data_IF_843170715204
#
_entry.id   IF_843170715204
#
_cell.length_a   1.000
_cell.length_b   1.000
_cell.length_c   1.000
_cell.angle_alpha   90.00
_cell.angle_beta   90.00
_cell.angle_gamma   90.00
#
_symmetry.space_group_name_H-M   'P 1'
#
loop_
_entity.id
_entity.type
_entity.pdbx_description
1 polymer ?
#
# COMPACT_ATOMS: atom_id res chain seq x y z
N UNK A 1 -7.99 34.97 -51.09
CA UNK A 1 -7.18 34.83 -50.55
C UNK A 1 -6.65 33.48 -50.34
N UNK A 2 -6.39 32.22 -50.73
CA UNK A 2 -5.96 31.18 -50.34
C UNK A 2 -5.41 30.66 -49.32
N UNK A 3 -5.89 30.08 -48.07
CA UNK A 3 -5.14 29.94 -47.00
C UNK A 3 -4.05 29.40 -46.78
N UNK A 4 -3.00 30.06 -46.17
CA UNK A 4 -1.68 29.21 -45.98
C UNK A 4 -1.85 27.57 -45.64
N UNK A 5 -1.01 26.62 -45.82
CA UNK A 5 -1.01 25.68 -45.17
C UNK A 5 -0.67 25.55 -44.41
N UNK A 6 -0.77 24.34 -42.91
CA UNK A 6 -0.18 24.60 -41.84
C UNK A 6 1.46 24.00 -42.23
N UNK A 7 2.27 24.15 -41.55
CA UNK A 7 3.69 23.51 -41.09
C UNK A 7 3.64 22.67 -41.38
N UNK A 8 4.59 21.62 -41.55
CA UNK A 8 4.79 20.20 -41.67
C UNK A 8 5.20 19.82 -40.26
N UNK A 9 5.20 18.59 -39.42
CA UNK A 9 5.42 18.24 -38.34
C UNK A 9 7.26 18.39 -37.83
N UNK A 10 7.74 18.10 -38.59
CA UNK A 10 9.32 17.85 -38.68
C UNK A 10 9.07 19.61 -38.43
N UNK A 11 9.28 20.46 -39.95
CA UNK A 11 9.95 22.02 -39.09
C UNK A 11 9.20 22.35 -37.95
N UNK A 12 8.18 22.02 -38.09
CA UNK A 12 7.17 22.21 -36.39
C UNK A 12 8.12 21.92 -35.09
N UNK A 13 8.33 20.66 -34.65
CA UNK A 13 9.43 19.95 -34.31
C UNK A 13 10.35 20.62 -33.85
N UNK A 14 11.34 21.01 -34.71
CA UNK A 14 12.39 21.70 -35.04
C UNK A 14 12.61 23.26 -34.77
N UNK A 15 11.21 23.20 -34.60
CA UNK A 15 11.03 25.41 -34.71
C UNK A 15 11.37 26.31 -35.47
N UNK A 16 11.48 25.57 -37.18
CA UNK A 16 11.92 26.39 -38.18
C UNK A 16 10.45 26.67 -39.45
N UNK A 17 11.10 27.84 -39.95
CA UNK A 17 9.97 28.04 -40.98
C UNK A 17 9.66 27.10 -41.78
N UNK A 18 8.12 26.73 -42.07
CA UNK A 18 8.29 25.74 -43.35
C UNK A 18 7.64 26.31 -44.37
N UNK A 19 7.56 26.06 -45.84
CA UNK A 19 7.04 26.59 -47.24
C UNK A 19 6.58 25.52 -47.49
N UNK A 20 4.92 24.86 -47.01
CA UNK A 20 4.70 23.83 -47.82
C UNK A 20 4.01 23.90 -49.10
N UNK A 21 4.18 22.85 -50.02
CA UNK A 21 3.80 22.82 -51.33
C UNK A 21 2.44 22.32 -50.96
N UNK A 22 1.60 22.51 -52.24
CA UNK A 22 0.08 22.23 -52.54
C UNK A 22 0.08 20.73 -52.95
N UNK A 23 0.54 20.02 -53.73
CA UNK A 23 1.20 19.34 -54.22
C UNK A 23 1.23 17.94 -53.79
N UNK A 24 1.52 17.42 -52.68
CA UNK A 24 1.67 16.95 -51.75
C UNK A 24 3.35 16.11 -51.92
N UNK A 25 3.93 17.40 -52.35
CA UNK A 25 5.49 17.31 -52.38
C UNK A 25 5.99 18.01 -50.89
N UNK A 26 7.11 16.90 -50.86
CA UNK A 26 8.15 17.36 -49.40
C UNK A 26 8.10 18.84 -49.16
N UNK A 27 8.07 19.55 -48.45
CA UNK A 27 8.65 21.10 -48.31
C UNK A 27 10.36 20.74 -48.98
N UNK A 28 10.87 22.33 -49.14
CA UNK A 28 12.31 22.59 -49.39
C UNK A 28 13.07 21.99 -48.45
N UNK A 29 13.02 22.05 -47.30
CA UNK A 29 14.15 21.88 -45.86
C UNK A 29 13.69 20.15 -45.59
N UNK A 30 12.34 19.39 -45.68
CA UNK A 30 11.93 18.15 -45.63
C UNK A 30 12.77 17.55 -46.58
N UNK A 31 13.22 17.95 -48.08
CA UNK A 31 13.60 17.46 -49.27
C UNK A 31 15.27 17.39 -48.84
N UNK A 32 15.45 18.68 -48.37
CA UNK A 32 17.77 18.77 -48.28
C UNK A 32 17.67 17.76 -47.51
N UNK A 33 17.56 17.63 -46.19
CA UNK A 33 17.66 16.68 -45.49
C UNK A 33 17.14 15.27 -45.17
N UNK A 34 16.40 14.52 -46.28
CA UNK A 34 15.84 13.11 -46.96
C UNK A 34 15.01 13.10 -45.54
N UNK A 35 14.32 14.10 -44.77
CA UNK A 35 13.38 13.63 -43.89
C UNK A 35 12.13 13.51 -44.26
N UNK A 36 11.58 12.47 -43.97
CA UNK A 36 9.22 12.31 -44.07
C UNK A 36 8.97 13.71 -43.86
N UNK A 37 8.81 14.25 -44.76
CA UNK A 37 7.58 15.57 -44.83
C UNK A 37 5.96 14.66 -44.34
N UNK A 38 5.69 15.20 -43.08
CA UNK A 38 4.12 14.79 -42.42
C UNK A 38 4.12 15.54 -41.79
N UNK A 39 2.01 16.11 -42.44
CA UNK A 39 1.49 17.13 -41.75
C UNK A 39 0.45 16.21 -40.87
N UNK A 40 0.23 16.59 -39.49
CA UNK A 40 -0.78 15.61 -39.31
C UNK A 40 -2.10 16.85 -39.14
N UNK A 41 -3.40 16.53 -39.70
CA UNK A 41 -4.53 17.47 -40.04
C UNK A 41 -5.17 17.89 -38.10
N UNK A 42 -4.84 19.10 -38.17
CA UNK A 42 -5.14 19.50 -36.34
C UNK A 42 -6.71 19.74 -36.81
N UNK A 43 -7.77 19.14 -35.96
CA UNK A 43 -9.10 19.50 -36.66
C UNK A 43 -9.31 20.19 -34.87
N UNK A 44 -9.18 21.93 -35.21
CA UNK A 44 -9.92 22.98 -34.63
C UNK A 44 -11.11 22.69 -34.71
N UNK A 45 -11.82 22.47 -33.58
CA UNK A 45 -13.10 22.76 -33.41
C UNK A 45 -13.48 24.09 -32.63
N UNK A 46 -13.84 24.87 -33.37
CA UNK A 46 -14.35 26.70 -33.50
C UNK A 46 -15.55 26.27 -32.20
N UNK A 47 -15.45 27.59 -31.28
CA UNK A 47 -16.37 27.28 -29.78
C UNK A 47 -17.33 28.67 -31.00
N UNK A 48 -18.23 28.41 -30.45
CA UNK A 48 -19.64 29.34 -31.28
C UNK A 48 -19.41 30.37 -30.68
N UNK A 49 -19.63 31.55 -31.11
CA UNK A 49 -19.87 33.02 -30.47
C UNK A 49 -20.88 33.69 -30.31
N UNK A 50 -21.26 33.86 -29.10
CA UNK A 50 -23.00 34.07 -28.34
C UNK A 50 -22.62 35.70 -29.25
N UNK A 51 -23.69 35.93 -29.58
CA UNK A 51 -23.91 37.46 -29.92
C UNK A 51 -25.43 38.01 -28.89
N UNK A 52 -24.56 39.45 -28.50
CA UNK A 52 -25.75 39.72 -27.40
C UNK A 52 -26.34 40.90 -28.55
N UNK A 53 -28.12 40.60 -28.33
CA UNK A 53 -28.35 42.15 -28.63
C UNK A 53 -30.46 41.85 -28.59
N UNK A 54 -30.49 42.30 -27.65
CA UNK A 54 -31.99 42.23 -27.25
C UNK A 54 -32.94 42.96 -28.24
N UNK A 55 -34.36 43.13 -27.60
CA UNK A 55 -35.65 42.25 -26.90
C UNK A 55 -36.91 42.22 -27.69
N UNK A 56 -37.34 41.75 -27.27
CA UNK A 56 -38.50 41.44 -27.54
C UNK A 56 -40.10 40.71 -27.22
N UNK A 57 -40.91 40.61 -26.27
CA UNK A 57 -42.57 39.84 -26.53
C UNK A 57 -42.64 38.16 -26.04
N UNK A 58 -42.48 37.99 -25.16
CA UNK A 58 -44.23 37.17 -25.23
C UNK A 58 -44.44 35.49 -24.88
N UNK A 59 -44.71 34.98 -23.35
CA UNK A 59 -45.86 34.26 -23.70
C UNK A 59 -44.72 32.55 -23.11
N UNK A 60 -45.04 32.23 -22.07
CA UNK A 60 -44.71 30.89 -21.64
C UNK A 60 -45.92 30.11 -22.00
N UNK A 61 -45.90 28.27 -22.53
CA UNK A 61 -45.05 28.03 -21.06
C UNK A 61 -44.52 26.47 -21.41
N UNK A 62 -43.61 25.93 -20.24
CA UNK A 62 -43.28 24.25 -20.11
C UNK A 62 -42.75 23.25 -20.84
N UNK A 63 -41.81 23.28 -21.12
CA UNK A 63 -41.07 21.24 -20.91
C UNK A 63 -39.87 21.38 -20.74
N UNK A 64 -39.57 20.75 -19.74
CA UNK A 64 -38.42 20.09 -19.21
C UNK A 64 -36.75 20.49 -20.32
N UNK A 65 -35.80 21.08 -19.36
CA UNK A 65 -34.67 20.70 -19.65
C UNK A 65 -33.57 20.12 -18.30
N UNK A 66 -33.26 18.64 -19.04
CA UNK A 66 -32.41 18.31 -18.93
C UNK A 66 -31.25 18.41 -19.36
N UNK A 67 -30.13 19.34 -18.65
CA UNK A 67 -28.66 20.00 -18.63
C UNK A 67 -27.97 18.98 -18.50
N UNK A 68 -27.49 18.65 -19.37
CA UNK A 68 -25.69 17.53 -19.21
C UNK A 68 -24.72 18.75 -18.76
N UNK A 69 -24.47 18.35 -17.30
CA UNK A 69 -23.14 18.98 -16.65
C UNK A 69 -22.15 18.31 -17.49
N UNK A 70 -21.67 19.70 -17.84
CA UNK A 70 -20.28 19.44 -18.10
C UNK A 70 -18.83 19.02 -17.43
N UNK A 71 -18.08 17.97 -18.17
CA UNK A 71 -17.33 17.00 -18.04
C UNK A 71 -16.77 17.94 -17.30
N UNK A 72 -15.93 17.15 -15.87
CA UNK A 72 -15.01 18.03 -14.83
C UNK A 72 -13.69 17.63 -15.52
N UNK A 73 -12.65 18.43 -14.78
CA UNK A 73 -10.71 18.36 -15.78
C UNK A 73 -10.33 17.48 -14.93
N UNK A 74 -9.35 16.85 -15.19
CA UNK A 74 -8.85 15.78 -14.68
C UNK A 74 -8.13 15.91 -12.98
N UNK A 75 -8.30 17.36 -12.82
CA UNK A 75 -7.90 18.14 -11.84
C UNK A 75 -8.59 17.30 -10.18
N UNK A 76 -9.94 17.81 -10.79
CA UNK A 76 -11.00 18.03 -9.64
C UNK A 76 -11.69 16.32 -9.20
N UNK A 77 -11.32 15.47 -10.30
CA UNK A 77 -12.28 14.43 -10.10
C UNK A 77 -11.47 13.38 -9.20
N UNK A 78 -10.48 13.21 -8.48
CA UNK A 78 -9.90 12.65 -7.57
C UNK A 78 -9.94 13.04 -6.22
N UNK A 79 -10.32 14.37 -5.57
CA UNK A 79 -10.69 14.88 -4.78
C UNK A 79 -12.12 14.70 -4.31
N UNK A 80 -12.95 14.60 -5.50
CA UNK A 80 -13.89 14.88 -5.48
C UNK A 80 -14.82 13.36 -5.28
N UNK A 81 -14.41 12.50 -5.05
CA UNK A 81 -14.72 11.27 -4.50
C UNK A 81 -14.61 11.01 -3.35
N UNK A 82 -14.65 12.45 -2.22
CA UNK A 82 -14.47 12.08 -0.62
C UNK A 82 -15.76 13.79 -0.55
N UNK A 83 -16.40 14.36 -1.28
CA UNK A 83 -17.00 15.36 -0.66
C UNK A 83 -18.24 15.33 -0.28
N UNK A 84 -19.33 14.30 0.63
CA UNK A 84 -20.30 13.82 1.23
C UNK A 84 -20.07 13.34 2.17
N UNK A 85 -18.77 13.44 3.05
CA UNK A 85 -18.71 12.64 4.20
C UNK A 85 -18.80 13.35 5.57
N UNK A 86 -19.10 12.56 6.76
CA UNK A 86 -19.75 13.76 7.55
C UNK A 86 -17.94 14.12 8.57
N UNK A 87 -17.77 15.13 8.28
CA UNK A 87 -16.87 15.63 8.92
C UNK A 87 -16.80 15.71 10.50
N UNK A 88 -16.09 14.36 11.59
CA UNK A 88 -16.40 14.57 12.66
C UNK A 88 -14.55 15.41 12.87
N UNK A 89 -15.41 16.44 14.17
CA UNK A 89 -14.56 17.06 14.61
C UNK A 89 -13.97 16.06 16.07
N UNK A 90 -12.52 16.26 15.89
CA UNK A 90 -11.65 15.15 16.34
C UNK A 90 -11.41 16.21 17.56
N UNK A 91 -11.74 15.96 18.61
CA UNK A 91 -11.62 16.32 19.98
C UNK A 91 -10.49 15.51 20.65
N UNK A 92 -9.49 16.18 21.56
CA UNK A 92 -8.60 15.65 22.45
C UNK A 92 -8.49 14.03 23.07
N UNK A 93 -10.00 13.78 23.12
CA UNK A 93 -10.82 12.64 24.05
C UNK A 93 -10.58 11.59 22.41
N UNK A 94 -11.39 11.78 21.50
CA UNK A 94 -11.49 11.16 20.49
C UNK A 94 -9.89 10.82 19.81
N UNK A 95 -9.12 11.67 19.82
CA UNK A 95 -7.63 11.34 19.15
C UNK A 95 -7.18 10.72 20.04
N UNK A 96 -6.96 10.78 21.42
CA UNK A 96 -6.41 9.69 22.74
C UNK A 96 -7.09 8.28 22.29
N UNK A 97 -8.32 8.26 22.24
CA UNK A 97 -9.37 6.96 21.94
C UNK A 97 -8.17 6.64 20.93
N UNK A 98 -8.51 6.99 19.63
CA UNK A 98 -7.83 5.95 18.21
C UNK A 98 -6.56 5.98 18.62
N UNK A 99 -5.63 6.64 19.49
CA UNK A 99 -4.28 6.14 19.19
C UNK A 99 -4.26 5.19 20.43
N UNK A 100 -4.84 5.20 21.44
CA UNK A 100 -5.10 3.65 21.90
C UNK A 100 -5.61 2.65 20.94
N UNK A 101 -6.44 2.44 20.42
CA UNK A 101 -6.94 1.65 19.00
C UNK A 101 -5.65 1.14 18.08
N UNK A 102 -4.64 2.19 17.94
CA UNK A 102 -3.70 2.22 16.77
C UNK A 102 -2.66 1.06 17.64
N UNK A 103 -2.63 0.63 18.69
CA UNK A 103 -1.64 0.01 19.05
C UNK A 103 -1.96 -1.27 18.94
N UNK A 104 -3.58 -1.57 18.78
CA UNK A 104 -3.87 -2.81 18.58
C UNK A 104 -3.81 -3.53 16.80
N UNK A 105 -3.04 -2.47 16.01
CA UNK A 105 -3.14 -2.42 14.69
C UNK A 105 -1.53 -2.98 14.30
N UNK A 106 -1.33 -3.53 12.87
CA UNK A 106 0.26 -4.16 13.08
C UNK A 106 0.96 -3.17 12.72
N UNK A 107 0.90 -1.67 12.02
CA UNK A 107 1.25 -0.74 11.79
C UNK A 107 2.05 0.47 13.29
N UNK A 108 1.33 -0.11 13.86
CA UNK A 108 2.18 0.64 15.29
C UNK A 108 3.59 -0.15 15.39
N UNK A 109 3.61 -1.25 15.03
CA UNK A 109 5.02 -2.01 15.16
C UNK A 109 6.08 -1.49 14.17
N UNK A 110 5.74 -0.62 13.26
CA UNK A 110 6.57 -0.58 11.87
C UNK A 110 7.55 0.33 12.67
N UNK A 111 8.60 -0.40 12.11
CA UNK A 111 10.19 -0.04 12.39
C UNK A 111 10.41 1.62 12.37
N UNK A 112 9.92 2.31 11.17
CA UNK A 112 10.25 3.42 11.23
C UNK A 112 9.06 4.41 11.97
N UNK A 113 7.64 3.76 12.58
CA UNK A 113 7.11 4.74 13.39
C UNK A 113 7.35 4.86 15.03
N UNK A 114 7.78 5.53 15.23
CA UNK A 114 8.64 5.75 16.61
C UNK A 114 7.69 6.47 17.34
N UNK A 115 7.02 5.53 18.34
CA UNK A 115 5.57 5.08 19.30
C UNK A 115 5.79 6.28 20.15
N UNK A 116 7.29 6.20 20.97
CA UNK A 116 7.12 7.15 22.31
C UNK A 116 7.09 8.61 21.70
N UNK A 117 8.13 8.80 20.23
CA UNK A 117 8.02 10.31 20.26
C UNK A 117 6.56 10.83 19.33
N UNK A 118 6.20 10.21 18.90
CA UNK A 118 4.61 10.77 18.35
C UNK A 118 3.82 10.95 19.76
N UNK A 119 3.46 9.97 20.45
CA UNK A 119 2.72 9.84 21.73
C UNK A 119 3.20 11.07 22.58
N UNK A 120 4.26 11.17 22.93
CA UNK A 120 5.23 12.39 23.89
C UNK A 120 4.59 13.61 23.56
N UNK A 121 4.63 13.95 22.32
CA UNK A 121 4.31 15.20 21.37
C UNK A 121 2.81 15.26 21.17
N UNK A 122 1.58 14.46 20.91
CA UNK A 122 0.78 14.65 21.40
C UNK A 122 0.47 15.25 22.70
N UNK A 123 1.10 14.29 23.90
CA UNK A 123 0.92 14.32 25.07
C UNK A 123 1.32 16.12 25.71
N UNK A 124 1.94 16.56 24.64
CA UNK A 124 2.75 17.86 25.49
C UNK A 124 1.46 18.77 24.82
N UNK A 125 1.19 18.41 23.49
CA UNK A 125 0.10 19.86 23.03
C UNK A 125 -1.56 19.06 23.73
N UNK A 126 -1.93 18.53 24.50
CA UNK A 126 -3.35 18.03 25.12
C UNK A 126 -4.05 17.27 24.17
N UNK A 127 -3.06 16.57 23.44
CA UNK A 127 -3.86 15.55 22.26
C UNK A 127 -4.61 16.68 20.90
N UNK A 128 -4.34 17.88 21.13
CA UNK A 128 -4.70 18.63 20.25
C UNK A 128 -3.72 18.56 18.67
N UNK A 129 -4.33 17.23 18.02
CA UNK A 129 -3.25 16.75 17.14
C UNK A 129 -3.05 18.01 15.59
N UNK A 130 -3.57 18.73 15.50
CA UNK A 130 -3.87 20.43 14.74
C UNK A 130 -2.93 21.39 14.64
N UNK A 131 -1.92 21.17 16.18
CA UNK A 131 -0.83 21.76 16.20
C UNK A 131 0.27 20.97 16.63
N UNK A 132 0.84 19.84 16.07
CA UNK A 132 1.89 18.84 15.96
C UNK A 132 2.24 19.92 14.29
N UNK A 133 3.83 19.73 14.38
CA UNK A 133 4.56 20.48 13.46
C UNK A 133 4.19 19.18 11.88
N UNK A 134 4.17 20.02 10.92
CA UNK A 134 3.95 19.43 9.64
C UNK A 134 3.46 17.80 9.72
N UNK A 135 4.87 17.66 8.94
CA UNK A 135 5.29 16.12 9.09
C UNK A 135 4.87 15.01 10.11
N UNK A 136 4.68 15.56 11.14
CA UNK A 136 4.24 14.17 12.54
C UNK A 136 2.77 14.42 12.68
N UNK A 137 1.73 15.91 11.76
CA UNK A 137 0.90 16.17 12.00
C UNK A 137 0.25 14.97 10.53
N UNK A 138 1.35 14.68 9.69
CA UNK A 138 0.74 13.99 8.84
C UNK A 138 0.47 12.42 9.35
N UNK A 139 1.36 12.08 10.09
CA UNK A 139 1.88 10.76 10.32
C UNK A 139 0.54 10.38 11.40
N UNK A 140 0.15 11.52 12.07
CA UNK A 140 -0.62 11.18 13.28
C UNK A 140 -1.84 11.43 12.98
N UNK A 141 -2.63 11.81 11.71
CA UNK A 141 -3.86 11.41 11.21
C UNK A 141 -3.99 10.54 9.97
N UNK A 142 -2.90 9.85 9.54
CA UNK A 142 -2.66 8.36 9.02
C UNK A 142 -2.80 7.25 10.12
N UNK A 143 -2.48 7.68 11.22
CA UNK A 143 -2.47 7.09 12.64
C UNK A 143 -4.13 6.55 12.92
N UNK A 144 -4.58 7.94 13.11
CA UNK A 144 -6.26 8.29 13.43
C UNK A 144 -7.36 7.41 12.34
N UNK A 145 -6.81 7.84 11.22
CA UNK A 145 -7.35 7.19 9.87
C UNK A 145 -7.56 5.49 10.46
N UNK A 146 -6.54 5.31 10.54
CA UNK A 146 -6.12 3.63 10.29
C UNK A 146 -7.06 3.01 11.67
N UNK A 147 -6.73 3.64 12.61
CA UNK A 147 -7.95 3.21 14.03
C UNK A 147 -9.38 3.45 14.09
N UNK A 148 -10.17 4.11 13.07
CA UNK A 148 -11.21 4.50 12.89
C UNK A 148 -11.51 3.57 11.91
N UNK A 149 -10.91 2.60 11.45
CA UNK A 149 -11.35 1.08 10.80
C UNK A 149 -11.86 0.02 12.20
N UNK A 150 -11.19 0.33 12.88
CA UNK A 150 -11.19 -0.66 14.58
C UNK A 150 -12.45 -0.07 15.49
N UNK A 151 -12.37 1.38 15.79
CA UNK A 151 -12.85 2.23 16.74
C UNK A 151 -14.18 1.97 17.17
N UNK A 152 -14.99 1.93 18.60
CA UNK A 152 -15.97 1.28 19.01
C UNK A 152 -16.11 2.93 19.49
N UNK A 153 -16.20 4.15 19.21
CA UNK A 153 -15.91 5.41 19.99
C UNK A 153 -17.37 5.85 19.14
N UNK A 154 -18.37 6.25 20.44
CA UNK A 154 -19.93 7.24 19.43
C UNK A 154 -19.80 7.58 18.60
N UNK A 155 -18.74 8.81 18.67
CA UNK A 155 -18.20 9.59 17.13
C UNK A 155 -17.94 9.15 15.84
N UNK A 156 -17.23 7.57 16.41
CA UNK A 156 -16.83 7.08 14.86
C UNK A 156 -17.66 5.65 14.35
N UNK A 157 -18.49 5.45 15.41
CA UNK A 157 -19.72 4.39 15.07
C UNK A 157 -21.09 4.96 14.97
N UNK A 158 -20.96 5.72 14.93
CA UNK A 158 -22.26 6.69 15.00
C UNK A 158 -23.52 5.47 16.25
N UNK A 159 -24.65 5.96 16.05
CA UNK A 159 -25.57 5.28 17.00
C UNK A 159 -25.83 3.70 16.36
N UNK A 160 -26.40 2.84 17.62
CA UNK A 160 -26.69 1.59 17.59
C UNK A 160 -25.61 1.25 19.01
N UNK A 161 -26.06 -0.24 18.65
CA UNK A 161 -24.86 -1.01 19.83
C UNK A 161 -23.63 -0.63 19.30
N UNK A 162 -22.88 -0.73 20.45
CA UNK A 162 -20.82 -0.74 20.60
C UNK A 162 -20.42 -2.24 21.37
N UNK A 163 -19.27 -2.06 21.17
CA UNK A 163 -18.49 -2.79 22.16
C UNK A 163 -17.86 -1.93 23.18
N UNK A 164 -17.57 -2.11 24.59
CA UNK A 164 -17.22 -1.89 25.22
C UNK A 164 -15.50 -1.70 25.07
N UNK A 165 -14.62 -2.76 24.60
CA UNK A 165 -13.38 -2.48 24.16
C UNK A 165 -13.14 -3.11 23.13
N UNK A 166 -11.56 -3.73 22.59
CA UNK A 166 -11.56 -4.55 21.55
C UNK A 166 -11.37 -5.92 22.40
N UNK A 167 -11.58 -6.02 23.56
CA UNK A 167 -11.24 -7.33 23.96
C UNK A 167 -12.90 -8.13 24.03
N UNK A 168 -14.02 -6.95 24.41
CA UNK A 168 -15.25 -7.75 24.51
C UNK A 168 -15.50 -8.84 23.67
N UNK A 169 -15.28 -9.92 24.55
CA UNK A 169 -16.11 -11.19 24.45
C UNK A 169 -16.85 -11.78 24.14
N UNK A 170 -18.49 -10.61 24.36
CA UNK A 170 -19.79 -10.76 23.96
C UNK A 170 -20.18 -10.07 22.58
N UNK A 171 -19.14 -9.35 21.93
CA UNK A 171 -19.36 -9.02 20.59
C UNK A 171 -18.18 -9.90 19.68
N UNK A 172 -17.19 -9.96 20.19
CA UNK A 172 -15.81 -10.57 19.25
C UNK A 172 -15.80 -11.93 19.34
N UNK A 173 -16.54 -12.54 19.16
CA UNK A 173 -16.41 -14.26 19.53
C UNK A 173 -16.45 -14.64 18.00
N UNK A 174 -15.73 -15.99 18.02
CA UNK A 174 -15.52 -17.23 16.46
C UNK A 174 -16.74 -16.53 16.00
N UNK A 175 -16.95 -16.50 14.73
CA UNK A 175 -18.26 -16.70 13.81
C UNK A 175 -18.94 -15.32 14.00
N UNK A 176 -18.70 -14.38 14.48
CA UNK A 176 -19.49 -12.89 15.18
C UNK A 176 -19.24 -12.72 13.40
N UNK A 177 -20.70 -11.76 13.02
CA UNK A 177 -21.06 -10.78 11.99
C UNK A 177 -20.74 -9.76 12.46
N UNK A 178 -19.28 -9.12 12.14
CA UNK A 178 -18.61 -7.52 12.29
C UNK A 178 -19.16 -6.54 10.96
N UNK A 179 -19.87 -6.97 10.01
CA UNK A 179 -19.92 -6.20 9.02
C UNK A 179 -20.53 -5.20 9.36
N UNK A 180 -21.86 -5.04 10.07
CA UNK A 180 -22.21 -3.85 10.49
C UNK A 180 -21.56 -2.47 10.76
N UNK A 181 -21.11 -3.31 12.14
CA UNK A 181 -19.56 -2.09 12.40
C UNK A 181 -18.41 -1.55 11.62
N UNK A 182 -18.25 -2.36 10.60
CA UNK A 182 -17.71 -1.86 9.57
C UNK A 182 -18.57 -0.94 8.53
N UNK A 183 -19.39 -0.93 8.34
CA UNK A 183 -20.78 0.10 7.65
C UNK A 183 -20.38 1.18 8.16
N UNK A 184 -21.11 0.74 9.23
CA UNK A 184 -21.30 2.36 10.46
C UNK A 184 -20.22 2.89 10.35
N UNK A 185 -19.07 2.60 10.04
CA UNK A 185 -17.53 3.70 11.04
C UNK A 185 -17.42 3.69 8.98
N UNK A 186 -17.55 3.53 8.43
CA UNK A 186 -17.26 3.71 6.75
C UNK A 186 -17.08 5.51 6.05
N UNK A 187 -18.07 6.20 7.00
CA UNK A 187 -18.14 7.32 6.37
C UNK A 187 -16.93 8.48 7.36
N UNK A 188 -17.10 8.17 8.21
CA UNK A 188 -15.75 8.33 9.38
C UNK A 188 -14.20 7.98 9.02
N UNK A 189 -14.04 7.11 9.13
CA UNK A 189 -12.86 6.25 8.32
C UNK A 189 -12.47 7.25 6.65
N UNK A 190 -13.59 7.18 5.69
CA UNK A 190 -13.20 7.90 4.69
C UNK A 190 -13.05 9.27 4.73
N UNK A 191 -14.35 9.84 5.67
CA UNK A 191 -13.31 11.33 5.94
C UNK A 191 -11.96 12.06 6.76
N UNK A 192 -11.58 10.76 7.43
CA UNK A 192 -10.04 10.68 7.81
C UNK A 192 -8.62 10.53 7.06
N UNK A 193 -9.40 9.56 5.88
CA UNK A 193 -8.40 9.02 4.85
C UNK A 193 -8.15 10.02 4.15
N UNK A 194 -9.31 10.74 3.57
CA UNK A 194 -9.44 11.92 2.48
C UNK A 194 -8.46 13.32 3.70
N UNK A 195 -8.94 13.65 4.50
CA UNK A 195 -8.25 14.61 5.62
C UNK A 195 -6.33 14.28 5.28
N UNK A 196 -5.94 12.91 5.94
CA UNK A 196 -4.75 12.61 6.07
C UNK A 196 -4.35 13.19 4.09
N UNK A 197 -4.64 11.80 3.44
CA UNK A 197 -4.17 12.80 1.95
C UNK A 197 -4.00 13.91 1.50
N UNK A 198 -5.12 14.60 1.78
CA UNK A 198 -4.90 16.47 1.86
C UNK A 198 -3.85 17.10 2.40
N UNK A 199 -3.40 16.44 4.01
CA UNK A 199 -2.37 16.89 4.39
C UNK A 199 -0.88 16.19 3.49
N UNK A 200 -0.87 15.05 3.47
CA UNK A 200 0.59 14.43 2.76
C UNK A 200 0.74 15.54 1.66
N UNK A 201 -0.16 15.26 0.86
CA UNK A 201 0.22 16.25 -0.40
C UNK A 201 0.36 17.22 -0.19
N UNK A 202 -0.43 18.37 0.99
CA UNK A 202 0.53 19.83 0.93
C UNK A 202 1.58 19.57 1.91
N UNK A 203 2.14 18.98 2.06
CA UNK A 203 3.19 18.69 3.10
C UNK A 203 4.20 17.84 1.98
N UNK A 204 3.72 17.58 1.26
CA UNK A 204 4.93 16.99 0.17
C UNK A 204 5.60 15.73 0.68
N UNK A 205 5.09 15.14 1.63
CA UNK A 205 5.96 14.15 1.84
C UNK A 205 6.49 13.05 1.14
N UNK A 206 6.58 12.89 0.12
CA UNK A 206 6.96 11.77 -1.26
C UNK A 206 8.28 13.32 -0.88
N UNK A 207 8.53 13.75 -0.78
CA UNK A 207 10.11 14.44 -1.55
C UNK A 207 11.17 14.77 0.05
N UNK A 208 10.98 14.33 1.46
CA UNK A 208 11.75 14.53 1.89
C UNK A 208 11.86 13.28 3.11
N UNK A 209 13.24 12.73 2.76
CA UNK A 209 12.98 11.43 3.99
C UNK A 209 13.65 11.80 4.51
N UNK A 210 12.17 11.67 6.06
CA UNK A 210 12.37 11.14 7.10
C UNK A 210 11.69 10.25 7.71
N UNK A 211 11.90 9.61 8.77
CA UNK A 211 11.37 8.33 9.42
C UNK A 211 9.64 9.24 9.60
N UNK A 212 9.14 10.13 9.75
CA UNK A 212 8.09 10.19 9.95
C UNK A 212 7.01 10.54 8.46
N UNK A 213 7.91 10.75 7.80
CA UNK A 213 7.23 10.77 5.94
C UNK A 213 7.38 9.50 5.78
N UNK A 214 8.78 8.70 6.27
CA UNK A 214 8.56 7.34 5.49
C UNK A 214 7.70 6.72 6.04
N UNK A 215 6.90 6.47 7.27
CA UNK A 215 6.05 5.90 8.07
C UNK A 215 4.72 6.30 7.14
N UNK A 216 4.53 7.52 7.26
CA UNK A 216 3.33 8.57 7.08
C UNK A 216 3.16 7.87 5.34
N UNK A 217 3.89 7.59 4.42
CA UNK A 217 3.77 6.72 2.83
C UNK A 217 4.08 5.54 3.61
N UNK A 218 3.89 4.76 4.05
CA UNK A 218 4.04 2.92 4.41
C UNK A 218 2.48 3.27 5.15
N UNK A 219 1.68 4.10 5.92
CA UNK A 219 0.53 3.85 6.12
C UNK A 219 -0.50 4.58 5.08
N UNK A 220 -0.02 5.69 4.67
CA UNK A 220 -1.29 5.89 3.58
C UNK A 220 -1.24 4.56 2.12
N UNK A 221 -0.39 3.89 1.99
CA UNK A 221 -0.48 2.95 1.22
C UNK A 221 -1.75 1.98 1.56
N UNK A 222 -1.58 1.28 2.86
CA UNK A 222 -2.57 0.91 3.16
C UNK A 222 -3.61 1.17 3.99
N UNK A 223 -4.06 2.69 3.67
CA UNK A 223 -5.21 2.98 3.66
C UNK A 223 -6.09 3.16 2.72
N UNK A 224 -5.41 2.90 1.47
CA UNK A 224 -5.80 2.86 0.25
C UNK A 224 -5.82 1.44 -0.12
N UNK A 225 -5.37 0.17 0.10
CA UNK A 225 -5.88 -0.95 -0.21
C UNK A 225 -7.27 -1.30 -0.23
N UNK A 226 -7.24 -1.95 -1.26
CA UNK A 226 -9.15 -2.30 -2.06
C UNK A 226 -9.49 -1.35 -2.14
N UNK A 227 -9.55 -0.02 -2.14
CA UNK A 227 -10.32 1.14 -2.67
C UNK A 227 -10.48 1.07 -4.40
N UNK A 228 -9.69 0.21 -5.17
CA UNK A 228 -9.93 0.05 -6.69
C UNK A 228 -9.73 1.94 -7.14
N UNK A 229 -8.97 2.52 -6.16
CA UNK A 229 -8.90 3.94 -7.45
C UNK A 229 -7.40 3.72 -8.06
N UNK A 230 -7.15 5.10 -9.09
CA UNK A 230 -6.07 5.24 -9.93
C UNK A 230 -5.19 5.25 -9.16
N UNK A 231 -5.04 6.10 -7.71
CA UNK A 231 -4.11 6.20 -6.78
C UNK A 231 -3.51 4.72 -5.77
N UNK A 232 -4.64 3.60 -5.75
CA UNK A 232 -3.66 2.31 -5.66
C UNK A 232 -2.97 1.45 -6.35
N UNK A 233 -3.40 1.77 -8.07
CA UNK A 233 -3.20 1.27 -8.92
C UNK A 233 -1.87 1.76 -9.34
N UNK A 234 -1.63 3.04 -9.10
CA UNK A 234 -0.09 4.13 -9.53
C UNK A 234 1.10 3.76 -8.16
N UNK A 235 0.20 3.59 -7.04
CA UNK A 235 1.36 3.11 -5.81
C UNK A 235 2.23 3.97 -5.73
N UNK A 236 2.10 5.35 -5.36
CA UNK A 236 3.05 6.77 -5.12
C UNK A 236 3.86 6.41 -4.07
N UNK A 237 2.35 6.06 -2.68
CA UNK A 237 2.91 5.54 -1.58
C UNK A 237 3.69 4.85 -1.35
N UNK A 238 3.66 3.42 -1.81
CA UNK A 238 5.01 2.66 -1.75
C UNK A 238 6.11 2.83 -2.23
N UNK A 239 6.06 3.69 -3.52
CA UNK A 239 6.97 3.74 -4.28
C UNK A 239 8.01 5.16 -3.30
N UNK A 240 7.13 5.86 -3.20
CA UNK A 240 7.67 6.98 -1.79
C UNK A 240 8.19 6.35 -0.74
N UNK A 241 7.88 5.75 -0.04
CA UNK A 241 8.49 4.77 1.00
C UNK A 241 9.71 3.80 0.72
N UNK A 242 9.61 3.54 -0.15
CA UNK A 242 10.73 2.36 -0.56
C UNK A 242 11.72 3.62 -1.28
N UNK A 243 12.06 4.67 -1.27
CA UNK A 243 12.99 5.81 -2.21
C UNK A 243 13.04 6.15 -0.25
N UNK A 244 12.53 6.59 0.53
CA UNK A 244 12.78 6.75 1.79
C UNK A 244 13.56 5.87 2.24
N UNK A 245 13.45 4.39 2.47
CA UNK A 245 14.08 4.02 2.86
C UNK A 245 15.48 3.04 2.66
N UNK A 246 15.85 3.78 1.11
CA UNK A 246 16.75 4.23 0.41
C UNK A 246 18.04 4.85 0.89
N UNK A 247 17.42 5.80 1.19
CA UNK A 247 18.04 7.07 1.94
C UNK A 247 18.57 6.48 3.50
N UNK A 248 17.44 6.37 4.30
CA UNK A 248 17.30 6.19 5.68
C UNK A 248 18.18 4.94 6.23
N UNK A 249 18.22 4.43 6.10
CA UNK A 249 18.89 3.15 5.95
C UNK A 249 19.91 2.74 5.18
N UNK A 250 21.10 4.05 5.81
CA UNK A 250 22.50 3.90 5.60
C UNK A 250 23.25 2.83 6.34
N UNK A 251 24.36 2.71 5.77
CA UNK A 251 24.95 2.07 6.83
C UNK A 251 25.04 2.28 8.30
N UNK A 252 25.53 3.28 8.38
CA UNK A 252 24.99 3.95 9.99
C UNK A 252 23.52 3.68 10.43
N UNK A 253 22.64 3.60 9.98
CA UNK A 253 21.79 3.64 10.58
C UNK A 253 21.12 1.89 10.63
N UNK A 254 22.02 1.16 9.59
CA UNK A 254 21.92 0.12 9.98
C UNK A 254 22.51 -0.92 11.05
N UNK A 255 23.67 -0.05 11.70
CA UNK A 255 24.31 -0.85 12.83
C UNK A 255 23.64 -0.57 13.66
N UNK A 256 22.78 0.67 14.12
CA UNK A 256 22.09 1.10 15.05
C UNK A 256 21.21 0.51 15.25
N UNK A 257 20.12 -0.05 14.01
CA UNK A 257 18.75 0.22 14.44
C UNK A 257 18.14 -1.61 13.84
N UNK A 258 19.40 -2.19 12.60
CA UNK A 258 18.69 -3.84 12.62
C UNK A 258 19.64 -4.55 13.30
N UNK A 259 19.11 -5.30 14.30
CA UNK A 259 19.33 -6.41 15.00
C UNK A 259 18.50 -7.37 14.26
N UNK A 260 18.87 -9.43 14.67
CA UNK A 260 18.48 -9.91 14.10
C UNK A 260 16.54 -10.11 14.04
N UNK A 261 16.00 -9.48 15.63
CA UNK A 261 14.70 -9.28 15.76
C UNK A 261 13.98 -8.40 14.60
N UNK A 262 14.63 -7.15 14.78
CA UNK A 262 14.16 -5.71 13.76
C UNK A 262 14.28 -6.65 11.83
N UNK A 263 15.15 -7.37 11.56
CA UNK A 263 15.41 -7.87 10.30
C UNK A 263 13.90 -9.05 10.35
N UNK A 264 13.57 -9.67 11.16
CA UNK A 264 12.86 -10.21 11.26
C UNK A 264 11.35 -9.52 10.87
N UNK A 265 11.08 -8.37 11.96
CA UNK A 265 10.06 -7.59 11.26
C UNK A 265 9.88 -6.95 10.14
N UNK A 266 11.08 -6.51 9.73
CA UNK A 266 11.38 -6.20 8.15
C UNK A 266 11.10 -6.59 7.09
N UNK A 267 11.36 -7.92 7.60
CA UNK A 267 10.78 -8.96 6.27
C UNK A 267 9.31 -9.70 6.62
N UNK A 268 8.99 -9.61 7.67
CA UNK A 268 7.34 -9.44 7.69
C UNK A 268 6.61 -8.31 6.52
N UNK A 269 6.97 -7.16 7.25
CA UNK A 269 6.14 -5.90 6.50
C UNK A 269 6.64 -5.64 4.70
N UNK A 270 7.89 -6.61 3.89
CA UNK A 270 7.55 -6.59 2.97
C UNK A 270 7.20 -7.23 2.62
N UNK A 271 7.21 -8.75 2.86
CA UNK A 271 5.80 -9.85 2.64
C UNK A 271 5.07 -9.26 2.74
N UNK A 272 4.39 -8.74 3.58
CA UNK A 272 2.80 -8.17 3.04
C UNK A 272 2.45 -7.45 1.84
N UNK A 273 3.35 -6.40 1.70
CA UNK A 273 3.63 -5.80 0.55
C UNK A 273 3.97 -6.51 -0.63
N UNK A 274 4.12 -7.48 -0.88
CA UNK A 274 5.00 -8.63 -1.61
C UNK A 274 3.55 -9.51 -2.05
N UNK A 275 3.33 -9.82 -0.95
CA UNK A 275 1.66 -10.54 -0.58
C UNK A 275 0.37 -10.23 -1.99
N UNK A 276 0.16 -8.82 -1.60
CA UNK A 276 -0.65 -7.65 -1.74
C UNK A 276 -0.13 -7.58 -3.44
N UNK A 277 0.30 -7.02 -3.59
CA UNK A 277 1.03 -6.56 -5.07
C UNK A 277 1.15 -7.93 -6.02
N UNK A 278 1.64 -9.45 -5.40
CA UNK A 278 1.03 -10.44 -6.10
C UNK A 278 -0.50 -10.93 -6.50
N UNK A 279 -0.90 -10.66 -5.11
CA UNK A 279 -2.46 -11.19 -5.68
C UNK A 279 -3.54 -10.05 -6.55
N UNK A 280 -2.41 -8.94 -6.51
CA UNK A 280 -3.56 -7.69 -7.10
C UNK A 280 -2.98 -8.09 -8.60
N UNK A 281 -1.62 -8.93 -9.22
CA UNK A 281 -0.99 -8.94 -10.07
C UNK A 281 -0.41 -7.46 -10.66
N UNK A 282 -0.15 -6.80 -9.92
CA UNK A 282 0.46 -5.34 -9.32
C UNK A 282 1.91 -5.50 -9.80
N UNK A 283 3.14 -3.80 -10.13
CA UNK A 283 4.48 -4.55 -10.23
C UNK A 283 4.37 -4.50 -8.91
N UNK A 284 5.67 -5.54 -8.31
CA UNK A 284 6.77 -5.96 -7.28
C UNK A 284 7.59 -4.58 -7.49
N UNK A 285 7.55 -3.51 -6.84
CA UNK A 285 8.12 -2.84 -6.21
C UNK A 285 9.93 -2.58 -5.22
N UNK A 286 9.79 -3.48 -5.26
CA UNK A 286 10.82 -4.22 -4.08
C UNK A 286 11.92 -4.93 -4.73
N UNK A 287 13.22 -4.38 -4.82
CA UNK A 287 14.45 -4.80 -6.17
C UNK A 287 14.66 -5.78 -5.23
N UNK A 288 16.23 -6.23 -5.48
CA UNK A 288 16.75 -7.49 -5.07
C UNK A 288 17.92 -6.84 -4.30
N UNK A 289 18.21 -5.69 -4.45
CA UNK A 289 18.88 -4.60 -3.66
C UNK A 289 18.43 -4.03 -2.39
N UNK A 290 16.89 -3.67 -2.37
CA UNK A 290 16.11 -3.23 -1.14
C UNK A 290 15.85 -4.45 -0.56
N UNK A 291 15.89 -5.75 -0.78
CA UNK A 291 15.43 -7.08 0.21
C UNK A 291 17.03 -7.13 0.71
N UNK A 292 18.04 -6.90 0.46
CA UNK A 292 19.82 -7.09 0.50
C UNK A 292 19.70 -5.92 2.21
N UNK A 293 19.26 -4.64 1.48
CA UNK A 293 19.16 -3.49 2.71
C UNK A 293 18.03 -3.46 3.47
N UNK A 294 17.24 -4.00 3.75
CA UNK A 294 15.85 -4.11 4.76
C UNK A 294 15.61 -5.53 5.50
N UNK A 295 16.21 -6.37 4.55
CA UNK A 295 16.46 -7.89 5.47
C UNK A 295 17.66 -8.28 6.07
N UNK A 296 18.76 -7.37 5.27
CA UNK A 296 19.97 -8.31 5.62
C UNK A 296 20.57 -9.35 4.67
N UNK A 297 21.57 -9.80 5.27
CA UNK A 297 22.57 -10.66 4.01
C UNK A 297 21.56 -12.19 3.93
N UNK A 298 21.99 -12.42 2.65
CA UNK A 298 21.09 -14.01 1.82
C UNK A 298 20.73 -14.88 3.02
N UNK A 299 19.37 -15.17 3.23
CA UNK A 299 20.16 -16.39 4.45
C UNK A 299 20.43 -17.68 3.76
N UNK A 300 20.48 -19.00 4.02
CA UNK A 300 20.52 -20.53 4.17
C UNK A 300 19.44 -20.82 2.83
N UNK A 301 20.01 -21.53 1.54
CA UNK A 301 18.66 -21.55 0.07
C UNK A 301 17.87 -22.68 1.16
N UNK A 302 16.40 -22.60 0.68
CA UNK A 302 15.27 -23.39 0.97
C UNK A 302 15.84 -25.15 0.84
N UNK A 303 16.94 -25.49 -0.48
CA UNK A 303 17.18 -26.75 0.69
C UNK A 303 18.56 -26.72 1.50
N UNK A 304 19.19 -26.26 2.34
CA UNK A 304 19.87 -26.01 2.92
C UNK A 304 19.27 -25.60 4.66
N UNK A 305 18.22 -24.87 4.56
CA UNK A 305 17.34 -24.30 5.64
C UNK A 305 16.35 -25.67 5.80
N UNK A 306 15.54 -26.39 4.78
CA UNK A 306 15.04 -27.80 5.05
C UNK A 306 16.06 -29.01 5.86
N UNK A 307 17.26 -29.08 5.31
CA UNK A 307 17.76 -29.51 6.09
C UNK A 307 18.76 -29.43 7.40
N UNK A 308 18.79 -28.36 7.44
CA UNK A 308 19.16 -27.85 9.06
C UNK A 308 17.45 -27.93 9.89
N UNK A 309 16.62 -27.60 9.64
CA UNK A 309 15.47 -27.94 10.55
C UNK A 309 15.29 -29.04 10.97
N UNK A 310 15.42 -30.45 9.25
CA UNK A 310 14.91 -31.28 9.63
C UNK A 310 16.10 -32.35 10.47
N UNK A 311 17.11 -31.85 10.50
CA UNK A 311 18.60 -32.46 11.28
C UNK A 311 17.96 -31.69 12.85
N UNK A 312 17.38 -30.48 13.31
CA UNK A 312 16.95 -30.03 14.61
C UNK A 312 15.54 -30.70 15.20
N UNK A 313 14.86 -31.12 13.95
CA UNK A 313 13.82 -31.81 14.37
C UNK A 313 13.97 -33.36 14.66
N UNK A 314 14.83 -33.87 14.11
CA UNK A 314 15.05 -35.39 14.72
C UNK A 314 16.10 -35.30 15.82
N UNK A 315 16.87 -34.11 16.21
CA UNK A 315 17.56 -34.01 17.01
C UNK A 315 16.52 -33.76 19.01
N UNK A 316 15.09 -33.67 18.38
CA UNK A 316 13.92 -32.83 18.94
C UNK A 316 13.68 -33.42 20.57
N UNK A 317 14.88 -34.20 21.02
CA UNK A 317 15.07 -34.26 22.67
C UNK A 317 14.75 -33.39 23.41
N UNK A 318 15.58 -32.30 23.18
CA UNK A 318 16.19 -31.49 24.46
C UNK A 318 15.60 -30.22 23.90
N UNK A 319 15.25 -29.25 23.03
CA UNK A 319 15.07 -28.03 22.66
C UNK A 319 13.93 -27.95 21.67
N UNK A 320 12.88 -26.60 22.17
CA UNK A 320 11.70 -26.27 20.85
C UNK A 320 12.33 -25.83 20.32
N UNK A 321 11.84 -25.91 18.75
CA UNK A 321 12.57 -25.21 17.71
C UNK A 321 11.53 -23.50 17.48
N UNK A 322 12.37 -22.65 17.65
CA UNK A 322 11.80 -20.97 17.75
C UNK A 322 11.39 -20.89 16.68
N UNK A 323 9.97 -21.01 16.77
CA UNK A 323 9.63 -20.40 14.94
C UNK A 323 10.04 -19.64 14.31
N UNK A 324 10.37 -18.07 15.18
CA UNK A 324 10.82 -16.84 14.45
C UNK A 324 12.33 -17.22 13.74
N UNK A 325 12.97 -18.12 14.44
CA UNK A 325 14.66 -18.48 13.80
C UNK A 325 13.79 -19.13 11.84
N UNK A 326 12.72 -19.31 11.60
CA UNK A 326 12.27 -19.84 10.07
C UNK A 326 11.75 -18.97 9.46
N UNK A 327 11.04 -17.71 10.27
CA UNK A 327 10.04 -17.00 9.71
C UNK A 327 11.20 -16.17 8.54
N UNK A 328 12.21 -15.53 9.31
CA UNK A 328 13.07 -14.79 8.49
C UNK A 328 13.84 -15.59 6.83
N UNK A 329 14.23 -16.38 6.61
CA UNK A 329 14.32 -16.89 6.03
C UNK A 329 13.51 -17.28 5.10
N UNK A 330 12.37 -17.54 5.35
CA UNK A 330 11.20 -18.34 4.80
C UNK A 330 10.76 -17.67 3.70
N UNK A 331 10.18 -16.22 4.81
CA UNK A 331 9.53 -15.07 4.02
C UNK A 331 11.07 -14.00 3.02
N UNK A 332 12.14 -14.50 3.31
CA UNK A 332 12.81 -13.42 2.26
C UNK A 332 13.03 -14.53 1.09
N UNK A 333 12.39 -15.66 1.28
CA UNK A 333 12.46 -16.75 -0.35
C UNK A 333 11.12 -16.31 -0.73
N UNK A 334 10.25 -16.20 -0.15
CA UNK A 334 8.53 -16.06 -0.65
C UNK A 334 8.41 -14.20 -1.58
N UNK A 335 9.60 -13.28 -0.60
CA UNK A 335 9.90 -12.17 -1.50
C UNK A 335 10.48 -12.00 -2.44
N UNK A 336 11.67 -13.14 -2.87
CA UNK A 336 12.24 -13.32 -3.80
C UNK A 336 11.83 -14.06 -4.80
N UNK A 337 10.95 -15.16 -4.62
CA UNK A 337 10.13 -15.81 -5.58
C UNK A 337 8.77 -15.21 -6.18
N UNK A 338 8.17 -14.17 -5.59
CA UNK A 338 7.29 -13.08 -5.53
C UNK A 338 7.68 -12.67 -6.95
N UNK A 339 9.27 -11.87 -6.54
CA UNK A 339 9.59 -11.13 -7.43
C UNK A 339 10.00 -11.81 -9.26
N UNK A 340 10.53 -13.16 -8.58
CA UNK A 340 10.70 -13.70 -9.81
C UNK A 340 9.76 -14.13 -10.74
N UNK A 341 8.76 -14.46 -9.78
CA UNK A 341 7.63 -14.62 -10.55
C UNK A 341 6.69 -13.49 -11.16
N UNK A 342 6.75 -12.77 -10.74
CA UNK A 342 6.63 -11.41 -11.75
C UNK A 342 6.88 -10.96 -13.04
N UNK A 343 8.49 -10.95 -12.52
CA UNK A 343 9.87 -10.55 -12.94
C UNK A 343 9.78 -11.27 -14.98
N UNK A 344 9.64 -13.13 -14.59
CA UNK A 344 9.68 -14.16 -15.54
C UNK A 344 8.18 -15.13 -15.84
N UNK A 345 7.48 -14.18 -15.48
CA UNK A 345 6.48 -15.60 -15.66
C UNK A 345 5.08 -14.71 -15.83
N UNK A 346 4.19 -13.87 -14.96
CA UNK A 346 3.08 -13.41 -14.74
C UNK A 346 3.19 -11.88 -14.90
N UNK A 347 4.19 -11.31 -15.35
CA UNK A 347 4.46 -10.09 -15.07
C UNK A 347 4.16 -9.14 -16.60
N UNK A 348 3.35 -8.21 -16.80
CA UNK A 348 3.04 -7.33 -18.43
C UNK A 348 4.50 -7.57 -19.49
N UNK A 349 5.78 -7.77 -19.12
CA UNK A 349 6.78 -7.90 -19.95
C UNK A 349 7.28 -9.39 -20.15
N UNK A 350 6.95 -10.71 -19.31
CA UNK A 350 7.07 -11.82 -19.39
C UNK A 350 6.06 -12.32 -20.22
N UNK A 351 5.14 -12.12 -20.33
CA UNK A 351 3.64 -12.14 -20.95
C UNK A 351 3.91 -12.52 -22.70
N UNK A 352 4.72 -11.21 -23.17
CA UNK A 352 4.64 -10.94 -24.15
C UNK A 352 5.84 -11.94 -24.70
N UNK A 353 6.57 -12.96 -24.20
CA UNK A 353 7.60 -13.59 -24.70
C UNK A 353 7.13 -14.68 -24.35
N UNK A 354 7.42 -15.97 -25.38
CA UNK A 354 7.62 -17.02 -24.97
C UNK A 354 7.70 -17.79 -23.62
N UNK A 355 7.28 -18.94 -23.02
CA UNK A 355 7.22 -19.01 -21.82
C UNK A 355 8.65 -19.75 -21.26
N UNK A 356 9.39 -19.40 -20.18
CA UNK A 356 10.73 -20.19 -19.75
C UNK A 356 10.30 -21.09 -19.17
N UNK A 357 10.05 -22.62 -19.80
CA UNK A 357 10.17 -23.80 -18.55
C UNK A 357 10.74 -24.14 -17.27
N UNK A 358 12.20 -23.81 -18.13
CA UNK A 358 13.13 -24.34 -16.88
C UNK A 358 12.68 -23.43 -15.58
N UNK A 359 12.51 -21.40 -15.61
CA UNK A 359 12.27 -21.42 -14.99
C UNK A 359 10.62 -21.40 -14.13
N UNK A 360 9.91 -21.76 -14.87
CA UNK A 360 8.65 -22.50 -14.05
C UNK A 360 8.71 -23.56 -13.52
N UNK A 361 9.65 -24.58 -14.09
CA UNK A 361 10.18 -25.63 -13.14
C UNK A 361 10.92 -25.51 -11.63
N UNK A 362 11.94 -24.29 -12.03
CA UNK A 362 12.39 -24.08 -10.78
C UNK A 362 11.59 -23.39 -9.65
N UNK A 363 10.47 -22.53 -10.06
CA UNK A 363 9.39 -22.26 -9.17
C UNK A 363 8.65 -23.07 -8.70
N UNK A 364 8.26 -24.03 -9.35
CA UNK A 364 7.75 -24.79 -8.68
C UNK A 364 8.47 -26.12 -7.88
N UNK A 365 9.22 -26.14 -7.93
CA UNK A 365 10.21 -26.75 -6.95
C UNK A 365 10.64 -25.92 -5.67
N UNK A 366 11.16 -24.61 -5.88
CA UNK A 366 10.82 -23.90 -4.82
C UNK A 366 9.45 -23.69 -4.03
N UNK A 367 8.65 -23.67 -4.51
CA UNK A 367 7.69 -23.78 -4.02
C UNK A 367 7.26 -24.91 -2.85
N UNK A 368 7.36 -26.43 -3.71
CA UNK A 368 7.84 -27.72 -2.84
C UNK A 368 7.82 -27.74 -2.01
N UNK A 369 9.21 -26.88 -1.84
CA UNK A 369 10.73 -26.84 -0.36
C UNK A 369 9.98 -26.00 0.06
N UNK A 370 8.92 -24.77 0.31
CA UNK A 370 8.40 -24.01 1.04
C UNK A 370 7.29 -24.53 1.59
N UNK A 371 6.31 -25.47 0.64
CA UNK A 371 5.34 -26.25 1.79
C UNK A 371 6.42 -27.51 2.45
N UNK A 372 7.27 -28.18 2.08
CA UNK A 372 7.78 -28.92 2.92
C UNK A 372 8.26 -28.28 4.35
N UNK A 373 8.72 -27.14 3.96
CA UNK A 373 9.30 -26.33 5.08
C UNK A 373 8.19 -26.00 6.56
N UNK A 374 7.50 -25.68 5.68
CA UNK A 374 5.69 -25.30 6.02
C UNK A 374 5.53 -26.63 7.55
N UNK A 375 5.09 -27.71 6.61
CA UNK A 375 4.94 -29.11 7.34
C UNK A 375 6.21 -29.69 8.30
N UNK A 376 7.10 -29.24 8.33
CA UNK A 376 8.21 -29.91 8.79
C UNK A 376 7.99 -28.70 10.24
N UNK A 377 7.92 -27.39 10.19
CA UNK A 377 7.84 -26.89 11.33
C UNK A 377 6.37 -27.11 11.98
N UNK A 378 5.21 -27.32 11.32
CA UNK A 378 3.64 -27.39 12.20
C UNK A 378 3.08 -28.80 11.90
N UNK A 379 3.88 -29.82 11.58
CA UNK A 379 2.96 -31.33 11.56
C UNK A 379 3.47 -31.95 12.74
N UNK A 380 4.41 -31.93 13.01
CA UNK A 380 4.93 -32.43 14.59
C UNK A 380 4.87 -31.71 15.73
N UNK A 381 3.61 -30.88 15.48
CA UNK A 381 2.97 -30.56 16.78
C UNK A 381 1.40 -30.93 17.53
N UNK A 382 1.22 -31.15 16.60
CA UNK A 382 -0.39 -31.97 16.85
C UNK A 382 -0.42 -32.90 18.31
N UNK A 383 0.48 -33.28 18.19
CA UNK A 383 0.43 -34.51 19.68
C UNK A 383 0.85 -33.93 21.26
N UNK A 384 1.04 -32.45 21.12
CA UNK A 384 1.22 -31.71 22.37
C UNK A 384 0.53 -30.47 22.75
N UNK A 385 -0.45 -30.41 22.20
CA UNK A 385 -1.37 -28.83 22.64
C UNK A 385 -3.18 -29.52 22.61
N UNK A 386 -3.74 -29.39 23.72
CA UNK A 386 -5.22 -29.64 23.75
C UNK A 386 -5.30 -28.65 23.30
N UNK A 387 -6.54 -28.71 22.45
CA UNK A 387 -7.78 -27.68 21.59
C UNK A 387 -8.55 -26.57 22.33
N UNK A 388 -8.67 -26.38 23.40
CA UNK A 388 -8.81 -25.56 24.12
C UNK A 388 -8.56 -24.27 24.68
N UNK A 389 -7.47 -23.50 24.65
CA UNK A 389 -6.35 -22.74 24.33
C UNK A 389 -6.80 -21.26 23.10
N UNK A 390 -8.10 -21.46 22.82
CA UNK A 390 -8.24 -19.60 22.56
C UNK A 390 -8.49 -18.44 22.70
N UNK A 391 -7.18 -18.41 23.36
CA UNK A 391 -6.55 -17.13 24.27
C UNK A 391 -6.38 -16.10 23.57
N UNK A 392 -6.61 -14.55 23.50
CA UNK A 392 -5.85 -13.55 23.08
C UNK A 392 -5.87 -12.97 24.57
N UNK A 393 -4.22 -13.07 24.61
CA UNK A 393 -4.28 -11.71 26.27
C UNK A 393 -4.16 -10.39 25.25
N UNK A 394 -4.51 -9.49 26.71
CA UNK A 394 -4.48 -7.72 26.11
C UNK A 394 -3.01 -7.78 25.72
N UNK A 395 -3.21 -6.37 25.29
CA UNK A 395 -1.97 -5.79 24.71
C UNK A 395 -0.77 -5.42 25.68
N UNK A 396 0.75 -6.14 26.19
CA UNK A 396 1.43 -4.98 26.61
C UNK A 396 1.81 -5.09 27.65
N UNK A 397 2.59 -5.07 28.79
CA UNK A 397 4.33 -4.42 27.90
C UNK A 397 5.47 -5.66 27.56
N UNK A 398 6.39 -5.65 27.82
CA UNK A 398 7.45 -6.09 26.66
C UNK A 398 7.56 -7.27 26.20
N UNK A 399 7.71 -7.89 25.04
CA UNK A 399 8.00 -9.71 24.68
C UNK A 399 8.76 -10.03 25.65
N UNK A 400 8.04 -10.44 26.92
CA UNK A 400 9.06 -11.36 27.86
C UNK A 400 7.83 -12.78 27.08
N UNK A 401 8.18 -13.51 26.55
CA UNK A 401 7.68 -15.07 26.12
C UNK A 401 7.50 -15.89 27.58
N UNK A 402 6.38 -15.43 27.86
CA UNK A 402 5.31 -16.29 28.92
C UNK A 402 5.18 -17.62 28.50
N UNK A 403 5.85 -18.85 28.97
CA UNK A 403 5.95 -20.22 28.46
C UNK A 403 4.05 -20.33 27.85
N UNK A 404 3.31 -19.77 28.50
CA UNK A 404 1.79 -19.70 28.28
C UNK A 404 1.06 -19.24 26.43
N UNK A 405 1.65 -18.57 26.20
CA UNK A 405 1.50 -18.06 24.58
C UNK A 405 2.26 -18.21 23.21
N UNK A 406 2.73 -19.23 23.23
CA UNK A 406 3.58 -20.38 22.30
C UNK A 406 2.65 -20.91 21.26
N UNK A 407 1.35 -21.08 21.60
CA UNK A 407 0.70 -21.65 20.81
C UNK A 407 0.12 -21.17 19.88
N UNK A 408 -0.31 -19.87 20.03
CA UNK A 408 -0.93 -18.64 19.69
C UNK A 408 -0.69 -18.23 18.72
N UNK A 409 1.09 -17.85 19.26
CA UNK A 409 2.00 -16.96 18.28
C UNK A 409 2.40 -18.35 17.18
N UNK A 410 2.52 -19.43 17.40
CA UNK A 410 2.84 -20.55 16.41
C UNK A 410 1.68 -20.28 15.33
N UNK A 411 0.23 -21.21 15.81
CA UNK A 411 -0.77 -21.02 14.49
C UNK A 411 -1.04 -19.98 13.31
N UNK A 412 -0.18 -18.35 14.03
CA UNK A 412 -0.09 -17.58 13.66
C UNK A 412 0.69 -17.23 12.35
N UNK A 413 1.78 -18.10 13.09
CA UNK A 413 3.16 -18.29 11.92
C UNK A 413 2.70 -19.08 10.76
N UNK A 414 1.83 -20.39 11.36
CA UNK A 414 1.57 -21.00 10.46
C UNK A 414 0.98 -21.11 9.29
N UNK A 415 -0.57 -19.67 10.11
CA UNK A 415 -1.09 -19.31 8.82
C UNK A 415 -0.85 -18.15 7.96
N UNK A 416 0.36 -17.60 8.90
CA UNK A 416 0.98 -16.35 7.37
C UNK A 416 1.81 -17.35 6.25
N UNK A 417 2.79 -18.71 7.19
CA UNK A 417 3.73 -19.65 6.26
C UNK A 417 2.67 -19.94 4.90
N UNK A 418 1.27 -20.77 5.39
CA UNK A 418 0.37 -20.88 4.49
C UNK A 418 0.09 -20.16 3.34
N UNK A 419 -0.62 -18.66 3.91
CA UNK A 419 -1.49 -18.04 3.08
C UNK A 419 -0.02 -17.71 2.25
N UNK A 420 1.10 -17.61 2.50
CA UNK A 420 2.22 -16.47 1.65
C UNK A 420 2.54 -17.37 0.58
N UNK A 421 2.23 -18.86 0.53
CA UNK A 421 2.86 -19.91 0.00
C UNK A 421 1.67 -20.07 -1.01
N UNK A 422 0.35 -19.55 -0.78
CA UNK A 422 -1.42 -20.10 -1.26
C UNK A 422 -0.87 -18.99 -2.41
N UNK A 423 -0.79 -17.73 -1.79
CA UNK A 423 -0.51 -16.67 -2.48
C UNK A 423 0.19 -16.38 -4.02
N UNK A 424 1.58 -17.50 -3.83
CA UNK A 424 2.58 -17.60 -5.01
C UNK A 424 1.99 -18.68 -6.05
N UNK A 425 0.85 -19.54 -5.58
CA UNK A 425 0.11 -20.70 -6.38
C UNK A 425 -1.04 -20.29 -6.86
N UNK A 426 -1.72 -19.28 -6.52
CA UNK A 426 -2.54 -18.63 -7.05
C UNK A 426 -2.86 -17.18 -8.31
#
# INVERSE_FOLDING_TARGET
KSKKPPACDSCKARRVLCHPTTDGTPCPRCFEKGTKCTTTPVVRGRPPKKDLGSPGKTTSPALHENSPSAPPSPRDTEMSVFSSSRFVELSPELVRHLFDCFTHLPQYNHPMYRRQIVRNALASISWQIHLLPPHLKVLAYCAVALSASISFDPAVIGPGPKPDSLADRSVFKHGADLRDYGVRRTPVYQALCAEALRLACEVNIILEPTEDNAASCFMLQFLFIGQQTELEKSRPWASGYLSHLRILCDDAWAEENMNAQSATVWTGYLLMEVLETTLNRQPILISSHDQLLIMGPEPLSLQNLFASIQSVVQKRKEQPLIPFTVLRPYFYHVTRLARELYEKITGNYARRHPLDESCIMDFISALNHLNAICSLVFNNEDETYPSDALVCPPPNPPIQLSAGDSSLNLRSCAYIMTLSRTTLVL
#
